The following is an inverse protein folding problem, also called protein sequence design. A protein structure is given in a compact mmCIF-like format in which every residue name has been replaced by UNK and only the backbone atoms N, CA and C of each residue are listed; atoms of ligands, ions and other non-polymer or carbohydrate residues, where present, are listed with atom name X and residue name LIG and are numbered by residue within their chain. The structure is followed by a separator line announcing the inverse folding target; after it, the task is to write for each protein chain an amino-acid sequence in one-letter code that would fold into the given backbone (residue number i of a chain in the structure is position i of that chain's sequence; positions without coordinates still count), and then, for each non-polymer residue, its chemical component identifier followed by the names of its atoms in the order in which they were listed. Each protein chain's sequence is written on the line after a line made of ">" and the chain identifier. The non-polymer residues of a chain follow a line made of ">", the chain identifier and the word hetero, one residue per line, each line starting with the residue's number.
data_IF_139808367886
#
_entry.id   IF_139808367886
#
_cell.length_a   1.000
_cell.length_b   1.000
_cell.length_c   1.000
_cell.angle_alpha   90.00
_cell.angle_beta   90.00
_cell.angle_gamma   90.00
#
_symmetry.space_group_name_H-M   'P 1'
#
loop_
_entity.id
_entity.type
_entity.pdbx_description
1 polymer ?
#
# COMPACT_ATOMS: atom_id res chain seq x y z
N UNK A 1 -9.92 11.11 43.34
CA UNK A 1 -9.69 9.41 42.36
C UNK A 1 -9.25 9.58 40.77
N UNK A 2 -7.78 9.06 41.27
CA UNK A 2 -6.43 9.42 39.90
C UNK A 2 -6.83 7.91 39.19
N UNK A 3 -6.98 7.92 38.06
CA UNK A 3 -6.96 7.00 36.80
C UNK A 3 -5.84 6.76 36.84
N UNK A 4 -5.87 5.53 36.72
CA UNK A 4 -4.56 4.21 36.41
C UNK A 4 -3.40 5.04 35.33
N UNK A 5 -2.23 5.65 35.77
CA UNK A 5 -1.35 6.23 34.76
C UNK A 5 -0.68 5.25 33.58
N UNK A 6 -1.07 3.86 34.13
CA UNK A 6 -0.57 2.66 33.47
C UNK A 6 -1.08 2.50 31.96
N UNK A 7 -2.12 2.83 31.76
CA UNK A 7 -2.81 2.87 30.07
C UNK A 7 -2.32 3.74 29.11
N UNK A 8 -1.64 5.00 29.45
CA UNK A 8 -0.60 6.15 28.99
C UNK A 8 0.88 5.38 28.20
N UNK A 9 1.38 4.60 29.12
CA UNK A 9 2.41 3.98 28.74
C UNK A 9 2.50 2.77 27.35
N UNK A 10 1.33 2.18 28.01
CA UNK A 10 1.11 1.16 26.26
C UNK A 10 0.86 1.91 25.27
N UNK A 11 -0.08 2.43 25.19
CA UNK A 11 -0.47 3.68 23.71
C UNK A 11 0.94 4.07 23.30
N UNK A 12 1.20 4.98 24.31
CA UNK A 12 2.83 5.50 23.36
C UNK A 12 3.75 4.81 23.13
N UNK A 13 3.83 3.61 23.40
CA UNK A 13 4.72 2.50 22.85
C UNK A 13 4.68 1.94 21.75
N UNK A 14 3.07 1.77 21.52
CA UNK A 14 2.84 1.28 20.15
C UNK A 14 2.60 2.47 19.36
N UNK A 15 2.44 3.43 19.73
CA UNK A 15 2.23 4.82 18.64
C UNK A 15 4.38 4.97 18.38
N UNK A 16 5.15 4.86 19.26
CA UNK A 16 6.60 5.08 19.02
C UNK A 16 6.71 3.63 18.18
N UNK A 17 6.86 2.66 18.01
CA UNK A 17 7.17 1.53 17.55
C UNK A 17 6.58 1.46 16.17
N UNK A 18 4.95 2.02 15.45
CA UNK A 18 4.62 2.24 14.59
C UNK A 18 5.80 3.18 13.84
N UNK A 19 5.85 4.75 14.69
CA UNK A 19 6.74 5.70 13.74
C UNK A 19 7.70 4.50 13.56
N UNK A 20 8.74 3.97 14.79
CA UNK A 20 9.92 3.22 13.81
C UNK A 20 9.86 2.60 12.94
N UNK A 21 8.65 1.77 12.77
CA UNK A 21 8.23 1.56 11.73
C UNK A 21 8.07 1.32 9.98
N UNK A 22 7.31 2.52 10.69
CA UNK A 22 7.41 3.79 9.59
C UNK A 22 8.43 4.16 8.99
N UNK A 23 9.43 4.61 9.73
CA UNK A 23 10.80 5.33 9.55
C UNK A 23 11.82 4.47 8.50
N UNK A 24 11.50 2.94 9.38
CA UNK A 24 12.46 1.98 8.56
C UNK A 24 12.23 1.81 7.21
N UNK A 25 10.76 1.59 7.29
CA UNK A 25 9.81 1.11 5.78
C UNK A 25 10.42 2.48 4.70
N UNK A 26 10.44 3.63 5.61
CA UNK A 26 10.45 5.00 4.43
C UNK A 26 11.82 5.10 3.99
N UNK A 27 13.06 4.65 4.83
CA UNK A 27 14.11 4.91 4.19
C UNK A 27 14.38 3.93 3.39
N UNK A 28 13.81 2.09 3.80
CA UNK A 28 14.62 1.43 3.13
C UNK A 28 13.23 0.66 2.29
N UNK A 29 12.28 1.09 1.70
CA UNK A 29 10.68 0.17 1.35
C UNK A 29 11.54 -0.97 0.85
N UNK A 30 12.89 -1.13 -0.44
CA UNK A 30 12.79 -2.63 -0.50
C UNK A 30 13.46 -3.84 0.57
N UNK A 31 14.25 -3.29 1.42
CA UNK A 31 14.63 -3.70 2.34
C UNK A 31 13.41 -4.51 3.38
N UNK A 32 12.57 -3.61 3.41
CA UNK A 32 11.25 -4.73 4.05
C UNK A 32 10.40 -5.52 3.03
N UNK A 33 9.65 -4.64 1.61
CA UNK A 33 9.25 -5.77 1.29
C UNK A 33 9.58 -6.66 -0.12
N UNK A 34 10.59 -6.38 0.09
CA UNK A 34 11.41 -8.10 -0.77
C UNK A 34 11.46 -9.33 0.58
N UNK A 35 12.03 -9.45 1.22
CA UNK A 35 12.14 -10.34 2.67
C UNK A 35 10.27 -10.75 2.99
N UNK A 36 9.39 -9.21 2.86
CA UNK A 36 8.18 -9.96 3.04
C UNK A 36 7.65 -10.53 1.87
N UNK A 37 7.82 -10.23 0.80
CA UNK A 37 7.55 -10.69 -0.44
C UNK A 37 8.07 -12.09 -0.46
N UNK A 38 8.98 -12.17 -0.45
CA UNK A 38 9.88 -13.78 -0.28
C UNK A 38 9.45 -14.99 0.68
N UNK A 39 8.82 -14.04 1.99
CA UNK A 39 8.18 -14.88 3.18
C UNK A 39 7.23 -15.15 2.37
N UNK A 40 6.00 -14.31 2.15
CA UNK A 40 4.55 -14.68 1.84
C UNK A 40 4.80 -15.40 0.10
N UNK A 41 5.97 -15.51 -0.85
CA UNK A 41 5.95 -16.73 -1.53
C UNK A 41 6.39 -18.04 -1.48
N UNK A 42 7.57 -18.17 -0.29
CA UNK A 42 7.61 -19.38 0.36
C UNK A 42 6.45 -19.76 1.01
N UNK A 43 5.73 -19.09 2.00
CA UNK A 43 4.12 -19.52 2.05
C UNK A 43 3.36 -20.24 1.41
N UNK A 44 3.47 -19.38 0.31
CA UNK A 44 2.21 -19.50 -1.19
C UNK A 44 3.11 -21.12 -1.62
N UNK A 45 4.50 -20.88 -1.81
CA UNK A 45 5.47 -22.21 -2.30
C UNK A 45 5.10 -23.47 -1.49
N UNK A 46 4.93 -23.69 -0.71
CA UNK A 46 5.15 -24.77 0.37
C UNK A 46 3.59 -25.07 0.65
N UNK A 47 2.67 -24.28 0.58
CA UNK A 47 1.32 -24.55 0.45
C UNK A 47 0.84 -25.15 -0.89
N UNK A 48 1.22 -24.70 -2.02
CA UNK A 48 0.78 -25.42 -3.41
C UNK A 48 1.55 -26.91 -3.63
N UNK A 49 3.11 -26.65 -3.07
CA UNK A 49 3.16 -27.89 -3.12
C UNK A 49 2.64 -29.01 -2.14
N UNK A 50 2.34 -28.54 -1.07
CA UNK A 50 1.66 -29.48 -0.27
C UNK A 50 -0.06 -29.85 -0.87
N UNK A 51 -0.49 -28.78 -1.87
CA UNK A 51 -1.50 -29.63 -2.35
C UNK A 51 -1.36 -30.25 -3.46
N UNK A 52 -0.21 -29.80 -4.49
CA UNK A 52 0.49 -30.97 -5.74
C UNK A 52 0.71 -32.14 -5.20
N UNK A 53 1.45 -32.45 -4.03
CA UNK A 53 1.82 -33.66 -3.31
C UNK A 53 0.91 -34.64 -3.30
N UNK A 54 0.04 -34.20 -2.63
CA UNK A 54 -1.25 -34.54 -1.93
C UNK A 54 -2.13 -35.42 -3.43
N UNK A 55 -2.52 -34.04 -4.04
CA UNK A 55 -3.05 -34.64 -5.32
C UNK A 55 -3.03 -35.58 -6.55
N UNK A 56 -1.75 -35.34 -6.79
CA UNK A 56 -0.66 -36.09 -7.60
C UNK A 56 0.18 -36.98 -7.70
N UNK A 57 0.30 -37.60 -6.30
CA UNK A 57 0.95 -38.56 -5.50
C UNK A 57 -0.28 -39.55 -5.27
N UNK A 58 -1.35 -39.76 -5.29
CA UNK A 58 -2.58 -40.66 -5.47
C UNK A 58 -2.40 -41.21 -6.74
N UNK A 59 -2.16 -41.02 -7.83
CA UNK A 59 -2.11 -41.54 -8.88
C UNK A 59 -1.25 -41.57 -10.05
N UNK A 60 0.01 -41.43 -9.14
CA UNK A 60 1.38 -40.96 -10.45
C UNK A 60 1.71 -42.29 -10.25
N UNK A 61 2.46 -43.29 -10.87
CA UNK A 61 3.53 -44.31 -10.65
C UNK A 61 5.08 -44.15 -9.93
N UNK A 62 5.00 -45.34 -8.84
CA UNK A 62 5.57 -45.24 -7.83
C UNK A 62 6.89 -44.54 -8.63
N UNK A 63 7.76 -44.92 -9.30
CA UNK A 63 9.03 -44.36 -10.24
C UNK A 63 9.42 -42.66 -10.62
N UNK A 64 7.97 -42.37 -10.75
CA UNK A 64 7.69 -40.75 -10.65
C UNK A 64 7.66 -40.48 -9.94
N UNK A 65 7.25 -40.46 -8.51
CA UNK A 65 6.78 -40.03 -7.37
C UNK A 65 8.24 -39.76 -6.38
N UNK A 66 9.30 -40.71 -6.47
CA UNK A 66 10.57 -39.89 -6.12
C UNK A 66 10.91 -38.78 -6.43
N UNK A 67 11.21 -39.29 -8.02
CA UNK A 67 11.60 -37.81 -8.36
C UNK A 67 11.21 -35.96 -8.09
N UNK A 68 9.57 -36.25 -8.05
CA UNK A 68 8.66 -35.28 -8.15
C UNK A 68 8.73 -34.80 -6.38
N UNK A 69 9.13 -35.72 -5.93
CA UNK A 69 8.92 -35.58 -4.24
C UNK A 69 10.25 -34.77 -3.74
N UNK A 70 11.13 -34.61 -4.54
CA UNK A 70 12.18 -33.75 -4.52
C UNK A 70 12.27 -32.61 -5.16
N UNK A 71 12.29 -32.95 -6.74
CA UNK A 71 12.16 -31.73 -7.50
C UNK A 71 10.94 -30.75 -7.93
N UNK A 72 9.73 -30.53 -6.98
CA UNK A 72 8.44 -30.05 -7.01
C UNK A 72 8.74 -28.89 -5.61
N UNK A 73 8.73 -29.97 -5.08
CA UNK A 73 9.03 -28.45 -3.21
C UNK A 73 10.24 -28.03 -3.70
N UNK A 74 11.14 -27.94 -4.28
CA UNK A 74 12.46 -27.52 -4.68
C UNK A 74 11.89 -26.02 -5.35
N UNK A 75 10.99 -26.69 -6.58
CA UNK A 75 10.71 -25.94 -7.46
C UNK A 75 9.88 -24.80 -7.06
N UNK A 76 8.69 -25.59 -5.97
CA UNK A 76 7.84 -24.29 -5.61
C UNK A 76 8.58 -23.36 -4.76
N UNK A 77 9.01 -24.16 -3.55
CA UNK A 77 9.89 -23.19 -2.82
C UNK A 77 10.92 -22.39 -3.44
N UNK A 78 11.58 -22.39 -4.66
CA UNK A 78 12.31 -21.40 -5.27
C UNK A 78 12.18 -20.59 -5.96
N UNK A 79 10.80 -21.40 -6.61
CA UNK A 79 9.61 -20.17 -7.52
C UNK A 79 8.50 -19.41 -6.36
N UNK A 80 8.32 -19.62 -5.54
CA UNK A 80 7.44 -19.03 -4.71
C UNK A 80 8.62 -17.82 -4.24
N UNK A 81 9.88 -18.16 -3.75
CA UNK A 81 10.33 -16.94 -2.93
C UNK A 81 10.76 -16.11 -4.50
N UNK A 82 11.44 -16.46 -5.42
CA UNK A 82 11.69 -15.68 -6.99
C UNK A 82 10.45 -15.42 -7.09
N UNK A 83 9.50 -15.74 -7.39
CA UNK A 83 7.93 -14.87 -7.69
C UNK A 83 7.90 -13.66 -6.46
N UNK A 84 7.64 -14.23 -4.64
CA UNK A 84 7.53 -13.14 -3.89
C UNK A 84 8.83 -12.16 -3.65
N UNK A 85 10.05 -12.64 -3.81
CA UNK A 85 11.04 -11.15 -4.02
C UNK A 85 11.13 -10.15 -5.41
N UNK A 86 10.37 -10.97 -6.41
CA UNK A 86 9.63 -9.94 -7.54
C UNK A 86 8.92 -8.71 -7.34
N UNK A 87 7.61 -9.09 -7.00
CA UNK A 87 6.53 -8.70 -6.46
C UNK A 87 7.09 -7.99 -5.31
N UNK A 88 7.90 -8.25 -4.56
CA UNK A 88 8.40 -7.33 -3.36
C UNK A 88 9.63 -6.01 -4.48
N UNK A 89 10.33 -6.49 -4.71
CA UNK A 89 11.30 -5.69 -5.55
C UNK A 89 10.39 -4.23 -6.15
N UNK A 90 9.28 -4.44 -7.05
CA UNK A 90 8.45 -4.10 -7.85
C UNK A 90 7.53 -3.21 -6.64
N UNK A 91 7.02 -3.51 -5.64
CA UNK A 91 6.04 -2.97 -4.81
C UNK A 91 7.81 -1.62 -4.23
N UNK A 92 8.60 -2.41 -3.60
CA UNK A 92 9.44 -1.44 -3.47
C UNK A 92 10.06 -0.49 -4.06
N UNK A 93 10.15 -0.59 -5.31
CA UNK A 93 10.99 0.19 -6.14
C UNK A 93 9.62 1.04 -6.86
N UNK A 94 8.47 1.02 -6.31
CA UNK A 94 7.22 1.61 -6.86
C UNK A 94 7.06 2.54 -5.74
N UNK A 95 7.59 2.53 -4.50
CA UNK A 95 7.42 3.13 -3.41
C UNK A 95 8.84 3.91 -3.46
N UNK A 96 9.82 3.29 -3.48
CA UNK A 96 11.23 4.79 -3.84
C UNK A 96 10.80 5.46 -4.79
N UNK A 97 10.54 5.01 -5.61
CA UNK A 97 9.95 6.06 -6.91
C UNK A 97 8.92 6.98 -6.80
N UNK A 98 8.16 7.43 -5.96
CA UNK A 98 7.25 8.34 -5.11
C UNK A 98 8.41 8.96 -4.37
N UNK A 99 9.38 8.58 -3.21
CA UNK A 99 10.38 8.95 -2.41
C UNK A 99 11.10 10.23 -3.13
N UNK A 100 11.62 9.85 -4.27
CA UNK A 100 12.84 10.08 -5.20
C UNK A 100 12.87 11.31 -5.63
N UNK A 101 11.26 11.36 -6.49
CA UNK A 101 11.12 13.32 -6.86
C UNK A 101 10.04 14.23 -5.73
N UNK A 102 10.07 14.01 -4.64
CA UNK A 102 8.87 14.60 -3.97
C UNK A 102 10.11 15.59 -2.20
N UNK A 103 10.91 14.28 -2.25
CA UNK A 103 11.54 14.35 -0.41
C UNK A 103 12.64 14.63 -0.61
N UNK A 104 12.79 16.03 -0.27
CA UNK A 104 14.46 16.48 -0.54
C UNK A 104 14.69 15.82 0.99
N UNK A 105 16.40 15.14 0.94
CA UNK A 105 17.33 14.49 1.61
C UNK A 105 17.63 15.07 2.98
N UNK A 106 16.93 16.61 3.22
CA UNK A 106 16.78 17.32 4.63
C UNK A 106 15.76 17.56 5.50
N UNK A 107 14.40 16.39 4.44
CA UNK A 107 12.99 16.82 4.96
C UNK A 107 12.79 16.38 6.41
N UNK A 108 12.69 17.37 7.36
CA UNK A 108 12.36 16.38 8.67
C UNK A 108 11.40 15.32 8.28
N UNK A 109 11.12 13.78 9.06
CA UNK A 109 10.34 12.82 9.01
C UNK A 109 8.87 13.65 10.10
N UNK A 110 9.09 14.24 10.77
CA UNK A 110 7.73 14.41 11.44
C UNK A 110 7.28 15.79 10.64
N UNK A 111 7.60 16.28 9.55
CA UNK A 111 7.00 17.37 8.95
C UNK A 111 5.82 16.22 7.30
N UNK A 112 6.96 15.80 7.06
CA UNK A 112 5.92 14.43 6.22
C UNK A 112 4.70 13.72 6.66
N UNK A 113 5.20 13.26 7.92
CA UNK A 113 3.57 12.81 8.68
C UNK A 113 2.48 14.12 8.37
N UNK A 114 3.13 14.80 8.88
CA UNK A 114 1.93 16.47 9.18
C UNK A 114 1.35 16.02 7.60
N UNK A 115 2.53 16.28 6.82
CA UNK A 115 1.72 16.14 5.45
C UNK A 115 1.19 15.34 4.71
N UNK A 116 1.40 14.26 5.47
CA UNK A 116 0.51 12.95 4.89
C UNK A 116 -1.05 13.15 5.74
N UNK A 117 -0.98 13.44 6.74
CA UNK A 117 -2.15 13.93 7.51
C UNK A 117 -2.72 15.11 7.07
N UNK A 118 -2.22 15.99 6.33
CA UNK A 118 -3.04 16.67 5.70
C UNK A 118 -3.64 16.13 4.63
N UNK A 119 -3.27 15.49 3.77
CA UNK A 119 -3.69 15.40 2.64
C UNK A 119 -4.43 14.05 2.55
N UNK A 120 -4.60 13.12 3.51
CA UNK A 120 -5.73 12.28 4.51
C UNK A 120 -6.79 13.04 4.62
N UNK A 121 -6.79 14.12 5.35
CA UNK A 121 -7.81 15.45 5.63
C UNK A 121 -8.19 15.84 4.72
N UNK A 122 -7.76 16.01 3.39
CA UNK A 122 -7.61 16.59 2.32
C UNK A 122 -7.78 18.61 2.70
N UNK A 123 -6.93 19.22 3.76
CA UNK A 123 -7.73 20.49 3.99
C UNK A 123 -5.63 20.61 4.50
N UNK A 124 -5.59 22.23 3.58
CA UNK A 124 -3.90 23.05 3.82
C UNK A 124 -3.66 22.73 5.31
N UNK A 125 -2.15 22.66 5.68
CA UNK A 125 -1.79 22.18 7.05
C UNK A 125 -1.35 24.22 7.01
N UNK A 126 -1.18 24.40 8.45
CA UNK A 126 -0.97 25.82 8.87
C UNK A 126 0.55 25.99 8.36
N UNK A 127 1.66 25.32 8.43
CA UNK A 127 2.93 25.23 8.60
C UNK A 127 2.74 25.68 6.77
N UNK A 128 3.50 26.87 6.05
CA UNK A 128 3.82 26.54 4.67
C UNK A 128 4.08 25.27 4.32
N UNK A 129 5.04 25.06 4.66
CA UNK A 129 6.48 23.85 4.33
C UNK A 129 5.52 22.73 4.11
N UNK A 130 4.81 21.96 5.38
CA UNK A 130 3.67 20.80 5.41
C UNK A 130 3.06 21.41 4.33
N UNK A 131 2.36 22.50 4.10
CA UNK A 131 1.19 22.34 3.38
C UNK A 131 1.96 22.78 1.60
N UNK A 132 3.11 23.13 1.05
CA UNK A 132 4.15 22.47 0.37
C UNK A 132 3.77 21.00 -0.23
N UNK A 133 4.83 20.54 0.89
CA UNK A 133 5.01 18.79 0.69
C UNK A 133 3.79 18.21 0.39
N UNK A 134 2.83 18.45 1.04
CA UNK A 134 0.71 17.83 1.19
C UNK A 134 0.25 18.28 -0.27
N UNK A 135 0.54 19.58 -0.62
CA UNK A 135 0.15 19.89 -2.52
C UNK A 135 1.46 18.87 -3.41
N UNK A 136 2.85 18.58 -3.03
CA UNK A 136 3.44 17.19 -4.09
C UNK A 136 3.15 16.04 -3.61
N UNK A 137 2.94 15.97 -3.11
CA UNK A 137 2.27 14.62 -2.46
C UNK A 137 0.79 14.25 -3.24
N UNK A 138 -0.40 15.27 -3.20
CA UNK A 138 -1.21 15.25 -3.84
C UNK A 138 -1.33 15.20 -5.28
N UNK A 139 -0.32 16.19 -5.62
CA UNK A 139 -0.12 15.88 -7.40
C UNK A 139 0.43 14.44 -7.68
N UNK A 140 1.53 13.88 -6.96
CA UNK A 140 1.99 12.51 -7.47
C UNK A 140 1.07 11.52 -7.41
N UNK A 141 -0.04 11.45 -6.37
CA UNK A 141 -1.20 10.68 -6.20
C UNK A 141 -2.05 10.59 -7.38
N UNK A 142 -2.51 12.21 -7.64
CA UNK A 142 -3.33 12.66 -8.69
C UNK A 142 -3.24 12.07 -10.09
N UNK A 143 -1.68 11.96 -10.37
CA UNK A 143 -1.18 11.73 -11.58
C UNK A 143 -0.94 10.07 -11.83
N UNK A 144 -1.09 9.72 -11.13
CA UNK A 144 -1.33 8.23 -11.16
C UNK A 144 -2.78 7.57 -11.85
N UNK A 145 -2.46 6.88 -13.39
CA UNK A 145 -4.12 6.33 -13.56
C UNK A 145 -4.44 5.50 -12.61
N UNK A 146 -5.68 5.14 -11.85
CA UNK A 146 -6.29 4.50 -11.23
C UNK A 146 -7.76 4.51 -10.91
N UNK A 147 -8.06 3.27 -11.47
CA UNK A 147 -9.47 2.47 -11.90
C UNK A 147 -9.68 1.60 -10.31
N UNK A 148 -10.33 2.46 -9.69
CA UNK A 148 -10.70 1.87 -8.42
C UNK A 148 -11.81 0.62 -8.59
N UNK A 149 -12.62 0.69 -9.33
CA UNK A 149 -14.15 -0.28 -9.71
C UNK A 149 -13.23 -1.44 -10.75
N UNK A 150 -12.27 -1.33 -11.49
CA UNK A 150 -11.54 -2.48 -12.00
C UNK A 150 -10.76 -2.60 -11.04
N UNK A 151 -9.87 -2.19 -10.02
CA UNK A 151 -9.21 -2.87 -9.41
C UNK A 151 -9.75 -3.70 -8.06
N UNK A 152 -11.30 -3.10 -7.78
CA UNK A 152 -12.16 -4.22 -7.08
C UNK A 152 -12.91 -5.47 -7.49
N UNK A 153 -13.10 -4.98 -8.50
CA UNK A 153 -13.51 -6.25 -9.05
C UNK A 153 -12.36 -7.23 -9.96
N UNK A 154 -11.43 -6.84 -9.86
CA UNK A 154 -10.54 -7.70 -10.35
C UNK A 154 -10.06 -8.60 -9.17
N UNK A 155 -10.05 -7.67 -7.65
CA UNK A 155 -9.62 -8.43 -6.31
C UNK A 155 -10.92 -9.38 -5.93
N UNK A 156 -11.78 -9.10 -5.99
CA UNK A 156 -13.42 -10.02 -5.73
C UNK A 156 -13.26 -11.05 -6.88
N UNK A 157 -12.82 -10.97 -8.30
CA UNK A 157 -12.93 -12.00 -9.22
C UNK A 157 -11.76 -12.68 -8.63
N UNK A 158 -10.81 -12.52 -8.58
CA UNK A 158 -9.45 -13.57 -7.79
C UNK A 158 -10.05 -14.08 -6.65
N UNK A 159 -10.25 -13.13 -5.69
CA UNK A 159 -11.06 -13.82 -4.44
C UNK A 159 -12.17 -14.87 -4.68
N UNK A 160 -12.95 -14.86 -5.68
CA UNK A 160 -14.08 -15.53 -6.01
C UNK A 160 -12.87 -16.93 -6.59
N UNK A 161 -12.29 -16.64 -7.51
CA UNK A 161 -11.55 -17.64 -8.03
C UNK A 161 -10.40 -18.58 -6.81
N UNK A 162 -9.92 -18.09 -6.32
CA UNK A 162 -9.11 -18.95 -4.85
C UNK A 162 -10.22 -19.43 -3.67
N UNK A 163 -11.62 -18.79 -3.62
CA UNK A 163 -12.34 -19.26 -2.64
C UNK A 163 -13.06 -20.74 -3.26
N UNK A 164 -13.50 -20.56 -4.87
CA UNK A 164 -13.65 -22.06 -5.81
C UNK A 164 -13.14 -22.94 -5.33
N UNK A 165 -11.37 -22.81 -5.61
CA UNK A 165 -10.32 -23.78 -5.35
C UNK A 165 -10.09 -24.27 -3.83
N UNK A 166 -10.29 -23.32 -2.97
CA UNK A 166 -10.76 -24.33 -1.62
C UNK A 166 -11.79 -24.53 -1.65
N UNK A 167 -13.14 -24.54 -2.23
CA UNK A 167 -13.66 -25.18 -1.71
C UNK A 167 -13.75 -26.96 -2.42
N UNK A 168 -13.17 -26.68 -3.84
CA UNK A 168 -12.96 -27.93 -4.55
C UNK A 168 -11.77 -28.39 -3.37
N UNK A 169 -10.77 -27.95 -3.11
CA UNK A 169 -10.21 -28.65 -2.04
C UNK A 169 -10.65 -29.30 -0.86
N UNK A 170 -11.43 -28.77 -0.10
CA UNK A 170 -12.12 -28.93 0.44
C UNK A 170 -13.00 -30.33 0.73
N UNK A 171 -14.42 -30.22 -0.47
CA UNK A 171 -14.69 -31.53 -1.32
C UNK A 171 -13.68 -33.11 -1.51
N UNK A 172 -12.82 -32.76 -2.05
CA UNK A 172 -11.20 -33.73 -1.95
C UNK A 172 -10.87 -33.83 -0.92
N UNK A 173 -11.09 -33.37 0.47
CA UNK A 173 -10.40 -33.76 1.52
C UNK A 173 -8.78 -33.47 1.52
N UNK A 174 -8.28 -32.67 1.00
CA UNK A 174 -6.71 -31.33 1.04
C UNK A 174 -6.91 -30.22 2.31
N UNK A 175 -6.44 -30.77 2.95
CA UNK A 175 -6.72 -29.83 4.22
C UNK A 175 -5.47 -28.54 3.53
N UNK A 176 -4.25 -28.61 3.31
CA UNK A 176 -3.41 -27.56 2.76
C UNK A 176 -3.61 -26.50 2.00
N UNK A 177 -4.35 -27.10 0.72
CA UNK A 177 -4.85 -26.62 -0.35
C UNK A 177 -6.42 -25.70 0.12
N UNK A 178 -6.95 -26.11 1.06
CA UNK A 178 -8.25 -25.60 1.75
C UNK A 178 -7.60 -24.29 2.28
N UNK A 179 -6.63 -24.37 3.47
CA UNK A 179 -5.86 -23.46 3.91
C UNK A 179 -5.36 -22.32 2.94
N UNK A 180 -4.31 -22.76 2.04
CA UNK A 180 -3.77 -22.06 1.83
C UNK A 180 -4.80 -20.86 0.62
N UNK A 181 -5.21 -21.24 -0.68
CA UNK A 181 -6.34 -21.39 -1.36
C UNK A 181 -7.38 -20.14 -0.58
N UNK A 182 -8.09 -20.78 0.45
CA UNK A 182 -9.10 -20.29 1.31
C UNK A 182 -8.14 -18.54 2.37
N UNK A 183 -6.99 -19.01 2.73
CA UNK A 183 -6.22 -17.66 3.36
C UNK A 183 -6.03 -16.42 2.17
N UNK A 184 -5.80 -17.35 0.63
CA UNK A 184 -5.61 -15.97 -0.33
C UNK A 184 -7.04 -15.58 -0.63
N UNK A 185 -7.87 -16.33 -0.82
CA UNK A 185 -9.48 -15.57 -0.85
C UNK A 185 -9.81 -13.95 -0.26
N UNK A 186 -9.38 -15.00 1.37
CA UNK A 186 -9.72 -13.88 2.11
C UNK A 186 -8.97 -12.44 1.81
N UNK A 187 -7.72 -13.03 1.61
CA UNK A 187 -7.00 -11.84 2.00
C UNK A 187 -7.34 -10.95 0.58
N UNK A 188 -7.21 -11.51 -0.38
CA UNK A 188 -8.05 -10.64 -1.75
C UNK A 188 -9.04 -10.39 -1.27
N UNK A 189 -10.55 -10.47 -0.60
CA UNK A 189 -11.15 -9.83 -0.75
C UNK A 189 -11.23 -8.92 0.52
N UNK A 190 -10.31 -9.10 1.49
CA UNK A 190 -10.17 -7.69 2.49
C UNK A 190 -9.23 -6.58 1.78
N UNK A 191 -8.50 -7.11 0.47
CA UNK A 191 -8.05 -5.90 -0.28
C UNK A 191 -9.06 -4.74 -1.09
N UNK A 192 -10.34 -5.91 -1.55
CA UNK A 192 -11.03 -5.56 -2.36
C UNK A 192 -12.36 -5.02 -1.17
N UNK A 193 -12.39 -4.79 -0.34
CA UNK A 193 -13.41 -4.29 0.91
C UNK A 193 -12.48 -3.01 1.41
N UNK A 194 -11.16 -3.48 1.70
CA UNK A 194 -10.45 -2.03 2.73
C UNK A 194 -9.38 -1.49 2.36
N UNK A 195 -8.65 -2.11 1.13
CA UNK A 195 -7.72 -0.74 0.90
C UNK A 195 -7.96 -0.15 -0.23
N UNK A 196 -8.76 -0.63 -1.54
CA UNK A 196 -9.62 -0.08 -2.44
C UNK A 196 -10.25 1.06 -2.26
N UNK A 197 -11.02 1.33 -1.09
CA UNK A 197 -11.63 1.77 -0.52
C UNK A 197 -10.79 3.37 0.28
N UNK A 198 -10.06 2.73 1.03
CA UNK A 198 -8.91 3.34 1.81
C UNK A 198 -8.19 4.34 0.44
N UNK A 199 -7.20 4.00 -0.52
CA UNK A 199 -6.61 4.76 -1.08
C UNK A 199 -7.72 5.51 -2.30
N UNK A 200 -9.26 4.83 -2.32
CA UNK A 200 -10.03 6.07 -3.23
C UNK A 200 -10.03 7.38 -2.10
N UNK A 201 -10.43 6.80 -0.84
CA UNK A 201 -10.78 8.21 0.15
C UNK A 201 -9.89 9.34 0.13
N UNK A 202 -8.58 8.20 0.07
CA UNK A 202 -6.87 9.19 0.30
C UNK A 202 -6.81 10.36 -1.09
N UNK A 203 -7.11 9.36 -2.22
CA UNK A 203 -6.94 10.13 -3.67
C UNK A 203 -8.22 11.56 -3.47
N UNK A 204 -9.24 11.30 -3.68
CA UNK A 204 -10.50 12.40 -2.88
C UNK A 204 -10.08 13.35 -1.98
N UNK A 205 -9.17 12.98 -0.84
CA UNK A 205 -8.34 14.35 -0.20
C UNK A 205 -7.34 15.18 -0.69
N UNK A 206 -7.10 13.84 -2.21
CA UNK A 206 -5.61 15.04 -2.71
C UNK A 206 -6.67 15.88 -3.78
N UNK A 207 -7.61 15.27 -4.41
CA UNK A 207 -8.50 16.30 -5.16
C UNK A 207 -8.46 17.45 -4.52
N UNK A 208 -9.34 17.00 -3.69
CA UNK A 208 -9.75 18.69 -2.67
C UNK A 208 -8.45 19.48 -1.97
N UNK A 209 -7.36 18.76 -1.69
CA UNK A 209 -6.45 19.84 -1.88
C UNK A 209 -6.10 20.64 -2.40
N UNK A 210 -5.30 20.14 -3.90
CA UNK A 210 -5.35 20.33 -5.02
C UNK A 210 -6.68 21.45 -5.92
N UNK A 211 -7.87 21.26 -5.03
CA UNK A 211 -8.91 22.34 -5.44
C UNK A 211 -8.35 23.43 -4.49
N UNK A 212 -8.57 23.67 -3.57
CA UNK A 212 -8.47 24.41 -2.48
C UNK A 212 -6.84 25.30 -2.52
N UNK A 213 -5.65 24.52 -2.75
CA UNK A 213 -4.38 25.18 -3.31
C UNK A 213 -4.89 25.95 -4.84
N UNK A 214 -5.56 26.04 -5.50
CA UNK A 214 -5.91 26.42 -6.59
C UNK A 214 -6.71 28.15 -6.15
N UNK A 215 -7.44 27.47 -5.83
CA UNK A 215 -8.13 28.50 -5.47
C UNK A 215 -7.79 29.67 -4.42
N UNK A 216 -6.94 29.32 -3.79
CA UNK A 216 -5.96 30.07 -2.75
C UNK A 216 -5.10 30.82 -3.87
N UNK A 217 -4.69 30.04 -4.61
CA UNK A 217 -3.45 30.96 -6.03
C UNK A 217 -4.28 32.19 -6.64
N UNK A 218 -5.69 31.47 -7.00
CA UNK A 218 -6.46 32.36 -8.04
C UNK A 218 -6.50 33.87 -6.88
N UNK A 219 -7.46 33.86 -5.84
CA UNK A 219 -7.81 34.77 -4.89
C UNK A 219 -5.98 35.47 -4.86
N UNK A 220 -4.50 35.22 -4.23
CA UNK A 220 -3.84 35.84 -4.17
C UNK A 220 -3.62 36.92 -5.51
N UNK A 221 -3.86 36.03 -6.93
CA UNK A 221 -3.38 36.41 -8.05
C UNK A 221 -4.28 37.65 -8.52
N UNK A 222 -5.66 37.76 -7.76
CA UNK A 222 -6.92 38.80 -8.19
C UNK A 222 -6.56 39.87 -6.99
N UNK A 223 -6.26 39.75 -5.65
CA UNK A 223 -5.37 41.10 -4.81
C UNK A 223 -4.46 41.49 -5.29
N UNK A 224 -3.13 40.86 -6.24
CA UNK A 224 -2.11 41.76 -6.43
C UNK A 224 -2.12 42.13 -7.67
N UNK A 225 -3.74 41.92 -8.37
CA UNK A 225 -3.79 42.85 -9.60
C UNK A 225 -4.73 44.32 -9.33
N UNK A 226 -5.62 44.59 -8.16
CA UNK A 226 -5.87 44.98 -7.74
C UNK A 226 -5.27 46.22 -6.74
N UNK A 227 -4.65 45.33 -6.15
CA UNK A 227 -3.44 46.46 -5.75
C UNK A 227 -2.66 47.23 -6.85
N UNK A 228 -2.83 46.66 -8.09
CA UNK A 228 -1.87 47.29 -9.41
C UNK A 228 -2.44 48.45 -9.64
N UNK A 229 -3.94 48.31 -9.41
CA UNK A 229 -4.83 49.37 -10.34
C UNK A 229 -4.93 50.54 -9.28
N UNK A 230 -5.03 50.38 -7.78
CA UNK A 230 -5.41 51.24 -6.81
C UNK A 230 -4.34 52.11 -6.36
N UNK A 231 -3.42 51.87 -7.03
CA UNK A 231 -2.08 52.69 -6.95
C UNK A 231 -2.04 53.61 -8.04
N UNK A 232 -2.35 54.01 -9.30
CA UNK A 232 -2.87 55.25 -10.09
C UNK A 232 -3.54 56.53 -9.49
N UNK A 233 -3.16 56.84 -8.88
CA UNK A 233 -3.89 58.43 -8.17
C UNK A 233 -3.43 59.00 -9.73
N UNK A 234 -4.54 59.62 -10.69
CA UNK A 234 -4.68 60.20 -11.32
C UNK A 234 -3.96 61.41 -10.92
N UNK A 235 -2.99 62.29 -11.74
CA UNK A 235 -2.66 63.75 -11.71
C UNK A 235 -4.34 64.79 -11.67
N UNK A 236 -4.33 64.90 -10.80
CA UNK A 236 -5.53 65.99 -10.74
C UNK A 236 -4.91 67.58 -11.58
N UNK A 237 -5.01 67.57 -12.73
CA UNK A 237 -5.04 68.97 -13.26
C UNK A 237 -5.65 69.77 -12.98
#
# INVERSE_FOLDING_TARGET
>A
MSLPLRFHASARRRLYLRERLMIVMAKSPLAVTVPLGALLGLIAGVGLWSWWYRTAAADAPANIVDFLVVAVPLACVVGGLGFGSVIGLLVGASAKALDTGIIDAGTQPWRLHAARRALEQGVPAEDAEVSRLAVSLAWATVRRPYYPRALRLLFLCLALLEGSMAGLCTLNGIPAGMLFFGSAAVLLFAMALFAVPAETRQRRGAERLLALHAADTMAAGIGSVGAARGGGALPVQ
#
